data_IF_629387282988
#
_entry.id   IF_629387282988
#
_cell.length_a   1.000
_cell.length_b   1.000
_cell.length_c   1.000
_cell.angle_alpha   90.00
_cell.angle_beta   90.00
_cell.angle_gamma   90.00
#
_symmetry.space_group_name_H-M   'P 1'
#
loop_
_entity.id
_entity.type
_entity.pdbx_description
1 polymer ?
#
# COMPACT_ATOMS: atom_id res chain seq x y z
N UNK A 1 9.03 -10.65 0.12
CA UNK A 1 8.65 -8.97 0.30
C UNK A 1 7.73 -9.12 -0.82
N UNK A 2 6.69 -7.98 -0.67
CA UNK A 2 5.75 -7.70 -1.26
C UNK A 2 5.86 -6.17 -1.64
N UNK A 3 4.85 -5.26 -2.95
CA UNK A 3 4.63 -3.95 -2.64
C UNK A 3 3.57 -3.83 -4.05
N UNK A 4 2.23 -3.38 -3.22
CA UNK A 4 1.30 -3.25 -4.75
C UNK A 4 0.79 -4.42 -3.98
N UNK A 5 -0.10 -4.99 -4.96
CA UNK A 5 -1.57 -5.48 -4.65
C UNK A 5 -1.23 -7.29 -5.71
N UNK A 6 -0.25 -7.28 -6.71
CA UNK A 6 0.32 -8.27 -6.94
C UNK A 6 0.39 -9.46 -5.33
N UNK A 7 0.24 -10.78 -5.44
CA UNK A 7 0.33 -11.95 -4.77
C UNK A 7 1.27 -13.29 -5.08
N UNK A 8 1.92 -13.82 -3.98
CA UNK A 8 2.87 -14.45 -4.39
C UNK A 8 2.03 -15.98 -3.13
N UNK A 9 1.73 -16.99 -4.20
CA UNK A 9 1.57 -18.07 -3.14
C UNK A 9 2.47 -19.49 -3.25
N UNK A 10 2.52 -20.20 -2.49
CA UNK A 10 3.18 -21.58 -3.24
C UNK A 10 2.07 -22.75 -2.57
N UNK A 11 2.17 -24.26 -3.06
CA UNK A 11 2.08 -25.68 -2.90
C UNK A 11 2.76 -26.58 -2.41
N UNK A 12 2.50 -26.35 -0.76
CA UNK A 12 3.31 -27.12 0.07
C UNK A 12 2.60 -28.17 0.46
N UNK A 13 2.65 -29.56 -0.10
CA UNK A 13 1.98 -30.95 0.14
C UNK A 13 1.09 -30.86 -0.84
N UNK A 14 0.57 -30.24 -1.25
CA UNK A 14 -1.13 -30.01 -1.90
C UNK A 14 -1.74 -28.88 -1.25
N UNK A 15 -1.42 -28.23 -0.62
CA UNK A 15 -1.92 -27.18 0.59
C UNK A 15 -1.26 -26.08 -0.43
N UNK A 16 -2.50 -24.69 -0.47
CA UNK A 16 -2.00 -23.58 -0.87
C UNK A 16 -1.76 -22.41 0.16
N UNK A 17 -0.30 -21.83 0.20
CA UNK A 17 0.71 -21.49 1.35
C UNK A 17 0.47 -19.81 0.63
N UNK A 18 -0.42 -18.91 1.53
CA UNK A 18 -0.12 -17.81 1.22
C UNK A 18 1.24 -17.33 1.57
N UNK A 19 2.08 -16.96 0.49
CA UNK A 19 3.40 -15.73 0.67
C UNK A 19 3.43 -14.45 0.90
N UNK A 20 2.53 -13.66 0.68
CA UNK A 20 2.66 -12.13 0.66
C UNK A 20 0.96 -11.72 0.54
N UNK A 21 0.70 -10.77 1.94
CA UNK A 21 -0.11 -9.83 1.48
C UNK A 21 -0.22 -8.73 1.22
N UNK A 22 -1.41 -8.16 0.46
CA UNK A 22 -1.72 -7.26 -0.22
C UNK A 22 -1.78 -5.97 0.40
N UNK A 23 -0.88 -4.92 -0.21
CA UNK A 23 -1.31 -3.91 0.42
C UNK A 23 -1.93 -2.87 -0.15
N UNK A 24 -3.50 -2.86 0.32
CA UNK A 24 -4.49 -1.58 0.05
C UNK A 24 -4.71 -1.00 1.29
N UNK A 25 -5.26 0.50 0.46
CA UNK A 25 -5.48 1.28 1.29
C UNK A 25 -6.57 1.37 2.38
N UNK A 26 -7.22 0.35 2.38
CA UNK A 26 -8.13 -0.05 3.53
C UNK A 26 -7.56 -0.71 4.38
N UNK A 27 -6.38 -1.51 4.45
CA UNK A 27 -6.21 -1.91 5.55
C UNK A 27 -5.29 -0.80 6.83
N UNK A 28 -5.65 -1.11 8.06
CA UNK A 28 -5.65 0.39 9.20
C UNK A 28 -4.45 0.41 9.34
N UNK A 29 -2.91 -0.28 8.94
CA UNK A 29 -1.73 0.15 9.11
C UNK A 29 -1.48 1.18 8.02
N UNK A 30 -2.18 1.24 7.08
CA UNK A 30 -2.00 1.59 5.71
C UNK A 30 -2.70 2.89 5.39
N UNK A 31 -4.21 2.75 5.71
CA UNK A 31 -4.85 3.62 5.84
C UNK A 31 -4.12 5.02 6.93
N UNK A 32 -3.76 4.12 8.30
CA UNK A 32 -3.10 5.61 9.00
C UNK A 32 -2.36 6.09 8.49
N UNK A 33 -1.34 5.65 7.67
CA UNK A 33 0.26 6.39 7.15
C UNK A 33 -0.27 7.10 6.40
N UNK A 34 -1.22 6.74 5.36
CA UNK A 34 -1.92 7.72 3.86
C UNK A 34 -2.58 8.83 5.20
N UNK A 35 -3.12 9.02 5.96
CA UNK A 35 -3.88 10.35 6.84
C UNK A 35 -2.92 10.78 7.53
N UNK A 36 -1.75 10.07 8.19
CA UNK A 36 -0.96 10.96 8.71
C UNK A 36 0.59 11.89 7.72
N UNK A 37 0.28 11.25 6.37
CA UNK A 37 0.75 11.73 4.96
C UNK A 37 0.21 13.07 4.79
N UNK A 38 -0.90 13.05 5.02
CA UNK A 38 -1.89 14.13 4.65
C UNK A 38 -3.00 13.64 3.45
N UNK A 39 -2.96 12.83 3.04
CA UNK A 39 -3.59 12.14 2.63
C UNK A 39 -5.31 11.93 2.52
N UNK A 40 -6.41 11.32 2.47
CA UNK A 40 -6.99 10.37 2.32
C UNK A 40 -7.79 8.68 1.51
N UNK A 41 -8.55 8.39 2.22
CA UNK A 41 -8.85 6.80 1.55
C UNK A 41 -10.53 7.75 1.05
N UNK A 42 -11.03 7.18 -0.30
CA UNK A 42 -12.04 7.36 -0.37
C UNK A 42 -12.28 6.28 -1.60
N UNK A 43 -13.41 5.30 -1.73
CA UNK A 43 -13.52 4.25 -2.87
C UNK A 43 -12.79 3.58 -2.62
N UNK A 44 -12.32 3.01 -1.28
CA UNK A 44 -10.92 2.23 -1.74
C UNK A 44 -9.74 2.40 -1.68
N UNK A 45 -9.55 3.81 -2.38
CA UNK A 45 -8.48 4.78 -3.15
C UNK A 45 -7.62 5.34 -2.41
N UNK A 46 -6.46 5.59 -2.17
CA UNK A 46 -5.80 7.13 -2.21
C UNK A 46 -6.25 8.23 -2.74
N UNK A 47 -6.71 9.22 -2.02
CA UNK A 47 -7.23 10.29 -2.73
C UNK A 47 -7.95 10.19 -3.57
N UNK A 48 -9.18 8.97 -3.65
CA UNK A 48 -10.10 8.91 -4.71
C UNK A 48 -9.23 8.24 -6.06
N UNK A 49 -7.91 8.44 -6.08
CA UNK A 49 -7.56 7.81 -7.32
C UNK A 49 -7.09 6.79 -7.29
N UNK A 50 -5.54 6.41 -6.44
CA UNK A 50 -5.00 5.15 -6.72
C UNK A 50 -5.77 4.00 -5.47
N UNK A 51 -5.65 3.09 -6.37
CA UNK A 51 -6.28 1.38 -5.62
C UNK A 51 -5.03 0.40 -4.13
N UNK A 52 -3.91 1.61 -4.54
CA UNK A 52 -2.91 0.80 -4.03
C UNK A 52 -2.78 1.55 -3.07
N UNK A 53 -1.81 0.84 -2.05
CA UNK A 53 -1.26 1.73 -0.68
C UNK A 53 0.67 1.89 -0.85
N UNK A 54 0.79 0.81 -1.61
CA UNK A 54 2.35 0.26 -1.69
C UNK A 54 3.08 0.26 -3.32
N UNK A 55 3.78 0.84 -3.58
CA UNK A 55 4.06 0.75 -5.28
C UNK A 55 5.52 1.73 -5.70
N UNK A 56 6.33 0.71 -6.44
CA UNK A 56 7.21 1.96 -6.66
C UNK A 56 6.68 2.70 -7.48
N UNK A 57 7.84 4.17 -8.01
CA UNK A 57 7.48 5.16 -8.40
C UNK A 57 6.25 5.75 -7.91
N UNK A 58 5.01 6.37 -8.42
CA UNK A 58 3.84 6.96 -7.77
C UNK A 58 4.51 8.35 -6.82
N UNK A 59 5.26 9.30 -7.58
CA UNK A 59 6.31 10.25 -7.12
C UNK A 59 5.19 11.22 -6.68
N UNK A 60 3.92 11.52 -7.40
CA UNK A 60 3.18 12.74 -6.99
C UNK A 60 2.48 12.49 -5.25
N UNK A 61 2.64 11.15 -5.12
CA UNK A 61 2.06 10.78 -3.61
C UNK A 61 3.40 10.84 -2.58
N UNK A 62 4.56 11.09 -3.16
CA UNK A 62 5.81 11.16 -2.11
C UNK A 62 6.39 12.46 -2.31
N UNK A 63 5.65 13.25 -2.04
CA UNK A 63 6.29 14.93 -1.79
C UNK A 63 5.86 15.70 -0.71
N UNK A 64 5.60 14.86 0.49
CA UNK A 64 5.53 15.47 1.74
C UNK A 64 6.57 15.76 2.29
N UNK A 65 7.80 17.06 2.22
CA UNK A 65 8.81 17.70 2.35
C UNK A 65 9.26 17.30 4.35
N UNK A 66 8.07 17.12 4.68
CA UNK A 66 8.20 16.67 6.44
C UNK A 66 8.20 15.60 6.59
N UNK A 67 8.33 14.26 5.91
CA UNK A 67 7.90 12.83 5.75
C UNK A 67 9.47 12.18 5.32
N UNK A 68 9.76 10.97 6.01
CA UNK A 68 11.02 9.85 5.46
C UNK A 68 9.63 9.43 3.95
N UNK A 69 10.58 8.75 3.17
CA UNK A 69 10.13 7.96 2.09
C UNK A 69 9.36 6.84 2.46
N UNK A 70 9.65 6.39 3.54
CA UNK A 70 8.50 5.18 4.17
C UNK A 70 6.84 5.77 4.80
N UNK A 71 7.10 7.07 5.46
CA UNK A 71 6.01 7.87 5.48
C UNK A 71 4.96 8.41 4.58
N UNK A 72 5.28 8.20 3.18
CA UNK A 72 4.85 8.95 2.27
C UNK A 72 3.17 8.21 2.09
N UNK A 73 2.45 8.80 1.65
CA UNK A 73 1.54 8.57 1.44
C UNK A 73 1.46 6.96 0.51
N UNK A 74 2.26 6.83 -0.35
CA UNK A 74 2.55 6.01 -0.94
C UNK A 74 3.82 5.61 -0.64
N UNK A 75 4.37 4.37 -0.53
CA UNK A 75 5.23 4.23 -0.07
C UNK A 75 6.08 3.14 -0.95
#
# INVERSE_FOLDING_TARGET
ANAGDSRAVASVRGETVQLSRDHKPTLADERKRIEAAGGWVEFNRVNGHLALSRALGDFKFKWNNSKPAEEQIVT
#
